data_IF_064683240800
#
_entry.id   IF_064683240800
#
_cell.length_a   1.000
_cell.length_b   1.000
_cell.length_c   1.000
_cell.angle_alpha   90.00
_cell.angle_beta   90.00
_cell.angle_gamma   90.00
#
_symmetry.space_group_name_H-M   'P 1'
#
loop_
_entity.id
_entity.type
_entity.pdbx_description
1 polymer ?
#
# COMPACT_ATOMS: atom_id res chain seq x y z
N UNK A 1 65.70 33.04 -3.98
CA UNK A 1 65.23 32.69 -2.92
C UNK A 1 63.98 32.46 -2.46
N UNK A 2 63.28 31.50 -3.62
CA UNK A 2 62.33 30.14 -2.88
C UNK A 2 61.36 30.44 -1.97
N UNK A 3 60.26 30.50 -3.04
CA UNK A 3 58.46 30.58 -2.85
C UNK A 3 58.56 28.83 -2.56
N UNK A 4 58.03 28.59 -1.34
CA UNK A 4 57.89 27.05 -0.68
C UNK A 4 56.29 26.88 -0.69
N UNK A 5 55.89 26.36 -1.26
CA UNK A 5 54.66 25.85 -1.73
C UNK A 5 54.74 24.90 -0.81
N UNK A 6 53.78 24.85 0.73
CA UNK A 6 53.30 23.98 1.61
C UNK A 6 51.64 23.10 0.81
N UNK A 7 52.20 21.98 0.16
CA UNK A 7 51.57 21.11 -0.13
C UNK A 7 50.82 20.39 0.93
N UNK A 8 49.63 20.30 1.38
CA UNK A 8 48.83 19.82 2.51
C UNK A 8 48.22 18.59 1.51
N UNK A 9 49.12 17.65 2.65
CA UNK A 9 48.59 16.36 1.87
C UNK A 9 47.44 15.75 2.51
N UNK A 10 46.26 15.78 2.38
CA UNK A 10 45.22 15.01 3.13
C UNK A 10 45.29 13.38 3.06
N UNK A 11 45.85 12.94 3.88
CA UNK A 11 45.82 11.51 3.90
C UNK A 11 44.30 11.24 3.86
N UNK A 12 44.26 10.63 3.13
CA UNK A 12 42.22 9.59 3.13
C UNK A 12 42.83 8.64 3.67
N UNK A 13 42.19 8.87 4.86
CA UNK A 13 41.83 7.50 5.86
C UNK A 13 40.84 6.30 5.15
N UNK A 14 40.75 5.14 4.06
CA UNK A 14 40.23 4.75 3.57
C UNK A 14 38.82 3.99 5.12
N UNK A 15 38.45 4.84 5.32
CA UNK A 15 36.90 4.35 6.00
C UNK A 15 36.51 3.07 5.15
N UNK A 16 36.45 1.95 5.64
CA UNK A 16 36.33 0.56 5.44
C UNK A 16 35.36 0.84 5.72
N UNK A 17 34.05 1.28 4.84
CA UNK A 17 32.91 1.07 4.66
C UNK A 17 32.53 -0.34 4.72
N UNK A 18 32.58 -1.40 5.77
CA UNK A 18 31.75 -2.34 6.13
C UNK A 18 30.23 -2.06 6.24
N UNK A 19 29.43 -2.48 5.11
CA UNK A 19 28.05 -2.78 4.93
C UNK A 19 28.13 -2.94 3.85
N UNK A 20 28.52 -4.82 3.86
CA UNK A 20 27.47 -5.39 3.06
C UNK A 20 26.74 -6.98 4.38
N UNK A 21 25.42 -6.13 4.57
CA UNK A 21 24.46 -7.63 5.06
C UNK A 21 24.17 -7.87 3.56
N UNK A 22 24.83 -9.15 3.34
CA UNK A 22 23.95 -10.51 2.50
C UNK A 22 22.50 -10.15 2.97
N UNK A 23 21.78 -10.95 2.55
CA UNK A 23 19.98 -11.35 2.59
C UNK A 23 20.66 -12.63 4.38
N UNK A 24 20.13 -11.80 5.41
CA UNK A 24 20.29 -12.57 6.08
C UNK A 24 19.94 -14.05 6.18
N UNK A 25 20.75 -15.15 6.32
CA UNK A 25 20.31 -16.39 6.55
C UNK A 25 19.29 -16.25 7.75
N UNK A 26 17.92 -16.88 7.52
CA UNK A 26 17.30 -17.11 8.69
C UNK A 26 17.96 -17.27 10.02
N UNK A 27 17.37 -15.89 10.97
CA UNK A 27 18.46 -16.06 12.48
C UNK A 27 17.60 -16.75 12.84
N UNK A 28 18.10 -17.78 13.74
CA UNK A 28 16.98 -18.51 14.64
C UNK A 28 15.92 -17.65 15.76
N UNK A 29 14.79 -17.95 15.60
CA UNK A 29 13.19 -17.13 15.63
C UNK A 29 14.16 -16.57 16.95
N UNK A 30 13.88 -15.18 16.70
CA UNK A 30 14.39 -14.12 18.37
C UNK A 30 13.65 -14.60 19.69
N UNK A 31 14.20 -14.96 20.51
CA UNK A 31 13.39 -15.71 22.29
C UNK A 31 12.46 -14.53 22.13
N UNK A 32 11.30 -14.92 22.61
CA UNK A 32 10.19 -14.11 22.55
C UNK A 32 10.43 -12.98 23.62
N UNK A 33 10.71 -11.78 22.82
CA UNK A 33 11.29 -10.50 23.90
C UNK A 33 10.65 -10.51 24.92
N UNK A 34 10.99 -9.95 26.14
CA UNK A 34 11.02 -9.49 27.30
C UNK A 34 9.45 -8.52 27.33
N UNK A 35 8.39 -8.78 28.10
CA UNK A 35 7.35 -7.58 28.22
C UNK A 35 8.37 -6.68 28.55
N UNK A 36 8.18 -5.54 27.64
CA UNK A 36 8.55 -4.00 27.72
C UNK A 36 9.84 -3.79 26.77
N UNK A 37 9.74 -4.66 25.62
CA UNK A 37 10.15 -4.22 24.25
C UNK A 37 9.82 -3.03 23.83
N UNK A 38 10.30 -2.24 22.26
CA UNK A 38 10.14 -0.59 22.10
C UNK A 38 8.82 -0.96 21.53
N UNK A 39 7.86 -1.81 21.29
CA UNK A 39 6.74 -2.14 20.54
C UNK A 39 5.08 -2.61 21.69
N UNK A 40 6.18 -2.71 22.89
CA UNK A 40 4.90 -3.20 23.70
C UNK A 40 3.82 -2.20 23.85
N UNK A 41 2.35 -2.75 24.48
CA UNK A 41 1.48 -1.79 24.55
C UNK A 41 1.66 -0.77 25.78
N UNK A 42 0.77 0.62 25.54
CA UNK A 42 1.20 1.43 26.88
C UNK A 42 0.35 2.17 27.44
N UNK A 43 0.36 2.74 28.38
CA UNK A 43 -0.94 3.82 28.61
C UNK A 43 -1.42 4.45 27.59
N UNK A 44 -0.81 4.93 26.64
CA UNK A 44 -1.54 5.74 25.77
C UNK A 44 -1.23 4.95 24.59
N UNK A 45 -2.78 5.56 24.21
CA UNK A 45 -3.00 5.47 22.35
C UNK A 45 -1.84 5.02 21.27
N UNK A 46 -1.41 4.08 20.73
CA UNK A 46 -0.70 3.72 19.61
C UNK A 46 -1.04 2.68 18.54
N UNK A 47 -0.70 2.79 17.60
CA UNK A 47 -0.87 1.89 16.50
C UNK A 47 -2.48 2.69 15.57
N UNK A 48 -2.63 3.84 15.54
CA UNK A 48 -3.81 5.02 15.31
C UNK A 48 -3.55 4.57 13.86
N UNK A 49 -4.95 4.18 13.16
CA UNK A 49 -5.31 3.64 11.55
C UNK A 49 -6.46 3.86 11.16
N UNK A 50 -6.16 5.39 10.14
CA UNK A 50 -7.83 5.99 9.86
C UNK A 50 -7.99 4.88 8.52
N UNK A 51 -9.46 4.39 8.32
CA UNK A 51 -9.92 3.89 7.13
C UNK A 51 -10.94 4.53 6.62
N UNK A 52 -11.20 4.32 5.32
CA UNK A 52 -12.61 5.03 5.15
C UNK A 52 -13.94 3.99 5.03
N UNK A 53 -14.83 4.72 5.60
CA UNK A 53 -16.00 3.60 5.09
C UNK A 53 -16.61 3.15 3.68
N UNK A 54 -17.51 2.56 3.44
CA UNK A 54 -17.52 1.76 1.68
C UNK A 54 -17.95 2.98 1.31
N UNK A 55 -18.60 4.30 1.59
CA UNK A 55 -19.16 5.29 1.14
C UNK A 55 -18.28 6.35 2.14
N UNK A 56 -17.45 7.12 1.35
CA UNK A 56 -16.27 7.56 1.90
C UNK A 56 -16.77 8.94 2.35
N UNK A 57 -17.79 9.83 1.60
CA UNK A 57 -18.66 10.95 1.99
C UNK A 57 -19.24 11.13 3.37
N UNK A 58 -19.59 10.05 3.55
CA UNK A 58 -20.95 9.87 4.98
C UNK A 58 -20.21 9.05 5.88
N UNK A 59 -18.81 8.20 5.67
CA UNK A 59 -18.13 7.82 6.63
C UNK A 59 -16.71 7.37 7.19
N UNK A 60 -16.43 7.26 8.43
CA UNK A 60 -14.91 6.54 8.14
C UNK A 60 -14.83 5.70 9.65
N UNK A 61 -13.49 5.36 9.91
CA UNK A 61 -13.70 4.37 10.44
C UNK A 61 -11.98 4.54 10.97
N UNK A 62 -11.71 4.63 12.75
CA UNK A 62 -10.39 4.01 12.85
C UNK A 62 -10.24 2.98 14.09
N UNK A 63 -8.94 2.35 13.89
CA UNK A 63 -8.42 1.39 14.59
C UNK A 63 -7.45 1.69 15.47
N UNK A 64 -7.17 1.72 17.00
CA UNK A 64 -5.83 2.01 17.93
C UNK A 64 -5.91 0.86 18.70
N UNK A 65 -4.53 0.65 19.40
CA UNK A 65 -3.88 -0.38 20.56
C UNK A 65 -3.73 0.19 22.23
N UNK A 66 -4.18 -0.30 22.92
CA UNK A 66 -3.72 0.30 24.15
C UNK A 66 -3.36 -0.90 24.95
N UNK A 67 -2.96 -0.51 26.24
CA UNK A 67 -2.55 -2.17 27.15
C UNK A 67 -3.71 -2.16 27.63
N UNK A 68 -4.15 -3.32 28.37
CA UNK A 68 -4.95 -3.82 28.82
C UNK A 68 -5.70 -3.43 29.70
N UNK A 69 -5.64 -2.06 30.62
CA UNK A 69 -6.08 -1.23 31.23
C UNK A 69 -7.10 -0.41 30.54
N UNK A 70 -7.08 -0.42 29.41
CA UNK A 70 -8.64 0.59 28.91
C UNK A 70 -9.09 -1.13 28.01
N UNK A 71 -10.28 -0.68 28.78
CA UNK A 71 -11.18 -2.22 28.36
C UNK A 71 -12.30 -1.85 27.35
N UNK A 72 -12.65 -0.59 27.03
CA UNK A 72 -13.69 -0.33 26.07
C UNK A 72 -13.18 1.12 24.94
N UNK A 73 -13.62 0.71 23.42
CA UNK A 73 -13.42 1.45 22.39
C UNK A 73 -14.25 2.77 22.74
N UNK A 74 -13.50 4.00 23.01
CA UNK A 74 -13.93 5.31 22.75
C UNK A 74 -13.40 6.08 22.49
N UNK A 75 -14.09 6.79 21.23
CA UNK A 75 -13.35 8.02 20.43
C UNK A 75 -14.42 9.13 20.75
N UNK A 76 -13.99 10.17 20.37
CA UNK A 76 -14.64 11.68 20.66
C UNK A 76 -14.71 12.11 18.74
N UNK A 77 -15.67 12.65 18.18
CA UNK A 77 -15.34 13.13 16.88
C UNK A 77 -16.13 14.29 16.88
N UNK A 78 -15.79 15.36 16.31
CA UNK A 78 -16.48 17.08 16.12
C UNK A 78 -16.18 17.66 14.42
N UNK A 79 -17.28 18.15 14.20
CA UNK A 79 -16.24 18.46 12.73
C UNK A 79 -15.37 19.58 13.47
N UNK A 80 -14.22 20.14 12.51
CA UNK A 80 -13.33 21.16 12.86
C UNK A 80 -13.58 22.50 12.81
N UNK A 81 -13.01 23.43 13.25
CA UNK A 81 -13.47 24.83 13.58
C UNK A 81 -11.88 25.43 13.93
N UNK A 82 -11.79 26.60 13.36
CA UNK A 82 -10.39 27.12 13.64
C UNK A 82 -9.93 27.71 14.13
N UNK A 83 -11.09 28.09 15.04
CA UNK A 83 -10.64 28.47 17.13
C UNK A 83 -10.23 27.17 17.75
N UNK A 84 -9.49 27.14 19.31
CA UNK A 84 -8.86 26.16 19.92
C UNK A 84 -9.94 25.45 21.02
N UNK A 85 -11.50 25.43 20.50
CA UNK A 85 -12.09 24.68 21.26
C UNK A 85 -12.97 23.63 20.54
N UNK A 86 -12.03 23.14 20.38
CA UNK A 86 -12.28 21.50 19.23
C UNK A 86 -12.96 20.64 20.15
N UNK A 87 -13.17 19.98 21.30
CA UNK A 87 -13.85 19.67 22.45
C UNK A 87 -15.58 19.97 22.81
N UNK A 88 -15.90 21.12 22.34
CA UNK A 88 -17.13 22.02 22.29
C UNK A 88 -18.24 21.15 22.29
N UNK A 89 -18.07 20.86 21.15
CA UNK A 89 -19.38 20.04 20.42
C UNK A 89 -18.81 18.83 19.65
N UNK A 90 -18.01 18.16 20.25
CA UNK A 90 -17.57 16.49 19.97
C UNK A 90 -18.71 15.74 20.97
N UNK A 91 -18.66 14.66 20.01
CA UNK A 91 -19.95 13.53 19.95
C UNK A 91 -19.03 12.01 20.74
N UNK A 92 -19.47 11.75 21.53
CA UNK A 92 -18.86 10.57 21.77
C UNK A 92 -18.99 9.07 21.00
N UNK A 93 -18.19 8.76 20.34
CA UNK A 93 -18.60 7.11 19.91
C UNK A 93 -17.79 6.02 20.21
N UNK A 94 -18.68 5.07 20.50
CA UNK A 94 -18.39 3.88 21.10
C UNK A 94 -18.13 2.71 19.68
N UNK A 95 -16.81 2.09 20.16
CA UNK A 95 -16.77 0.88 18.93
C UNK A 95 -16.67 -0.54 19.75
N UNK A 96 -16.01 -0.92 19.39
CA UNK A 96 -15.76 -2.99 19.60
C UNK A 96 -14.58 -2.68 20.34
N UNK A 97 -14.10 -4.08 21.08
CA UNK A 97 -12.38 -3.87 21.44
C UNK A 97 -12.23 -5.16 21.12
N UNK A 98 -10.81 -5.58 21.19
CA UNK A 98 -10.66 -7.22 21.26
C UNK A 98 -9.42 -7.57 21.69
N UNK A 99 -8.81 -8.56 22.62
CA UNK A 99 -7.88 -8.55 23.45
C UNK A 99 -6.72 -9.40 22.23
N UNK A 100 -5.69 -8.96 22.06
CA UNK A 100 -4.36 -10.16 21.58
C UNK A 100 -3.38 -10.18 22.84
N UNK A 101 -2.83 -11.26 22.22
CA UNK A 101 -1.72 -12.19 23.48
C UNK A 101 -0.80 -12.03 22.15
N UNK A 102 0.41 -11.55 22.38
CA UNK A 102 1.62 -11.68 21.32
C UNK A 102 2.90 -11.09 21.83
N UNK A 103 4.19 -11.04 20.81
CA UNK A 103 5.11 -11.19 21.41
C UNK A 103 5.93 -9.74 22.65
N UNK A 104 4.98 -8.97 22.13
CA UNK A 104 5.25 -7.68 22.79
C UNK A 104 4.34 -7.99 24.42
N UNK A 105 3.59 -8.88 24.67
CA UNK A 105 2.84 -8.86 25.29
C UNK A 105 0.76 -8.49 25.33
N UNK A 106 0.48 -9.07 26.22
CA UNK A 106 -0.96 -8.89 25.82
C UNK A 106 -1.50 -6.92 25.82
N UNK A 107 -2.17 -7.19 24.68
CA UNK A 107 -2.73 -5.72 24.57
C UNK A 107 -4.39 -5.97 24.23
N UNK A 108 -4.70 -4.39 23.67
CA UNK A 108 -6.23 -4.56 23.26
C UNK A 108 -6.61 -3.63 22.19
N UNK A 109 -7.01 -4.32 21.12
CA UNK A 109 -7.11 -3.19 19.96
C UNK A 109 -9.22 -2.92 20.14
N UNK A 110 -8.94 -1.56 19.42
CA UNK A 110 -10.35 -0.71 19.72
C UNK A 110 -10.27 -0.50 17.67
N UNK A 111 -11.99 -0.29 18.24
CA UNK A 111 -12.03 0.09 16.37
C UNK A 111 -13.79 0.85 16.73
N UNK A 112 -13.71 1.84 15.92
CA UNK A 112 -14.76 2.76 15.78
C UNK A 112 -15.21 3.21 14.54
N UNK A 113 -16.42 3.43 14.53
CA UNK A 113 -16.96 3.84 13.11
C UNK A 113 -17.58 5.17 13.10
N UNK A 114 -17.47 6.17 12.32
CA UNK A 114 -18.07 7.21 12.65
C UNK A 114 -19.33 7.31 10.84
N UNK A 115 -20.32 7.23 11.66
CA UNK A 115 -21.51 7.14 10.93
C UNK A 115 -22.32 8.84 10.32
N UNK A 116 -22.98 9.25 9.11
CA UNK A 116 -23.63 9.95 9.13
C UNK A 116 -23.08 11.32 8.98
N UNK A 117 -21.67 11.56 8.47
CA UNK A 117 -20.55 12.36 8.24
C UNK A 117 -21.16 13.33 7.24
N UNK A 118 -21.53 14.30 7.35
CA UNK A 118 -21.14 15.33 6.09
C UNK A 118 -20.19 15.49 5.13
N UNK A 119 -20.31 14.88 3.75
CA UNK A 119 -19.92 15.21 2.80
C UNK A 119 -18.98 16.50 2.58
N UNK A 120 -17.50 16.18 2.21
CA UNK A 120 -16.38 17.43 1.89
C UNK A 120 -16.25 18.05 3.27
N UNK A 121 -15.76 17.78 4.33
CA UNK A 121 -16.08 17.88 5.69
C UNK A 121 -14.82 17.86 6.43
N UNK A 122 -14.70 18.88 6.87
CA UNK A 122 -13.48 18.33 8.01
C UNK A 122 -13.59 18.26 8.90
N UNK A 123 -13.61 17.01 9.70
CA UNK A 123 -13.64 16.78 11.27
C UNK A 123 -12.27 16.38 11.85
N UNK A 124 -12.09 16.78 12.99
CA UNK A 124 -10.88 16.02 14.27
C UNK A 124 -11.86 14.88 15.14
N UNK A 125 -10.88 14.05 15.11
CA UNK A 125 -10.87 13.10 16.49
C UNK A 125 -10.07 12.85 17.11
N UNK A 126 -10.28 11.51 18.47
CA UNK A 126 -9.19 11.46 19.23
C UNK A 126 -9.67 10.23 19.97
N UNK A 127 -8.48 9.51 20.25
CA UNK A 127 -9.15 7.99 21.09
C UNK A 127 -8.74 7.56 22.16
N UNK A 128 -9.72 7.34 22.92
CA UNK A 128 -9.20 6.99 24.40
C UNK A 128 -8.61 6.09 25.10
N UNK A 129 -7.51 6.12 25.90
CA UNK A 129 -6.58 5.20 26.47
C UNK A 129 -7.02 5.45 28.08
N UNK A 130 -5.89 4.87 28.80
CA UNK A 130 -6.14 4.71 30.28
C UNK A 130 -5.54 5.67 30.78
N UNK A 131 -4.85 5.70 29.83
CA UNK A 131 -4.03 7.33 30.53
C UNK A 131 -4.02 8.73 29.99
N UNK A 132 -4.72 8.54 29.25
CA UNK A 132 -5.82 10.08 28.79
C UNK A 132 -6.47 9.87 27.08
N UNK A 133 -6.39 10.86 26.61
CA UNK A 133 -6.89 10.73 25.10
C UNK A 133 -5.94 11.43 24.31
N UNK A 134 -5.54 10.35 23.00
CA UNK A 134 -4.52 11.11 22.17
C UNK A 134 -5.23 12.30 21.98
N UNK A 135 -3.85 12.86 21.11
CA UNK A 135 -4.33 14.43 20.33
C UNK A 135 -5.56 14.45 19.27
N UNK A 136 -6.07 15.25 19.22
CA UNK A 136 -7.00 16.08 18.43
C UNK A 136 -6.38 15.39 16.57
N UNK A 137 -6.77 14.34 16.19
CA UNK A 137 -6.42 14.33 14.75
C UNK A 137 -7.23 14.67 13.83
N UNK A 138 -6.99 15.19 12.93
CA UNK A 138 -7.76 15.69 11.89
C UNK A 138 -7.83 14.78 10.37
N UNK A 139 -9.16 14.91 9.64
CA UNK A 139 -9.80 14.11 8.76
C UNK A 139 -10.07 14.98 7.78
N UNK A 140 -10.65 15.08 6.60
CA UNK A 140 -11.92 15.23 5.65
C UNK A 140 -12.61 13.79 5.41
N UNK A 141 -13.59 14.05 4.89
CA UNK A 141 -14.48 13.18 4.36
C UNK A 141 -14.70 13.73 2.69
N UNK A 142 -14.82 12.47 1.94
CA UNK A 142 -14.96 12.53 0.51
C UNK A 142 -16.45 13.63 0.14
N UNK A 143 -16.05 14.07 -0.92
CA UNK A 143 -17.34 14.82 -1.56
C UNK A 143 -18.19 13.87 -2.18
N UNK A 144 -19.73 14.35 -2.19
CA UNK A 144 -20.71 13.73 -2.81
C UNK A 144 -20.44 13.24 -4.43
N UNK A 145 -20.18 14.37 -4.93
CA UNK A 145 -19.73 14.05 -6.00
C UNK A 145 -17.95 14.33 -6.68
N UNK A 146 -18.12 14.21 -7.70
CA UNK A 146 -16.39 14.04 -8.26
C UNK A 146 -15.71 15.26 -7.94
N UNK A 147 -14.91 15.65 -7.27
CA UNK A 147 -14.28 16.75 -6.96
C UNK A 147 -12.54 16.13 -7.10
N UNK A 148 -11.56 17.19 -7.87
CA UNK A 148 -10.42 16.87 -7.09
C UNK A 148 -9.65 15.94 -6.20
N UNK A 149 -8.94 14.60 -6.35
CA UNK A 149 -8.30 14.25 -5.54
C UNK A 149 -6.95 13.51 -5.33
N UNK A 150 -6.10 13.41 -4.47
CA UNK A 150 -4.93 13.15 -4.78
C UNK A 150 -4.74 11.57 -4.04
N UNK A 151 -4.45 10.54 -4.71
CA UNK A 151 -3.97 9.04 -3.99
C UNK A 151 -2.33 8.39 -4.12
N UNK A 152 -2.16 8.32 -2.68
CA UNK A 152 -0.78 7.57 -2.71
C UNK A 152 -0.87 6.64 -2.56
N UNK A 153 -0.53 5.68 -3.82
CA UNK A 153 0.33 4.13 -3.61
C UNK A 153 1.49 3.76 -3.36
N UNK A 154 1.88 2.33 -2.69
CA UNK A 154 2.82 2.08 -2.17
C UNK A 154 2.06 0.09 -2.49
N UNK A 155 3.82 -0.45 -2.84
CA UNK A 155 3.72 -1.88 -2.78
C UNK A 155 4.59 -2.41 -2.01
N UNK A 156 4.19 -3.30 -1.47
CA UNK A 156 5.73 -4.29 -0.75
C UNK A 156 6.24 -3.23 -0.20
N UNK A 157 5.68 -3.18 1.49
CA UNK A 157 6.22 -2.34 2.51
C UNK A 157 7.93 -3.39 3.36
N UNK A 158 6.94 -4.93 3.34
CA UNK A 158 7.71 -5.74 3.66
C UNK A 158 9.01 -5.66 4.18
N UNK A 159 9.36 -6.29 5.57
CA UNK A 159 11.04 -5.89 6.45
C UNK A 159 11.54 -4.55 6.01
N UNK A 160 12.55 -4.57 7.12
CA UNK A 160 13.63 -3.56 6.82
C UNK A 160 12.73 -2.37 6.94
N UNK A 161 11.34 -1.90 7.86
CA UNK A 161 10.56 -1.05 7.29
C UNK A 161 11.08 0.60 7.95
N UNK A 162 11.62 0.26 8.88
CA UNK A 162 11.82 1.73 9.71
C UNK A 162 13.38 1.81 9.01
N UNK A 163 14.13 0.68 8.48
CA UNK A 163 15.88 1.25 8.21
C UNK A 163 15.66 1.46 6.73
N UNK A 164 14.69 1.14 6.21
CA UNK A 164 14.39 0.99 4.56
C UNK A 164 13.22 2.29 4.52
N UNK A 165 12.26 1.08 3.98
CA UNK A 165 10.97 1.59 3.28
C UNK A 165 10.68 2.74 3.97
N UNK A 166 10.56 3.50 5.09
CA UNK A 166 9.72 4.43 6.24
C UNK A 166 10.15 5.95 5.33
N UNK A 167 11.79 5.96 4.65
CA UNK A 167 12.33 7.01 4.15
C UNK A 167 11.25 7.27 2.82
N UNK A 168 10.71 6.43 2.24
CA UNK A 168 10.30 6.50 0.79
C UNK A 168 8.64 6.68 1.29
N UNK A 169 8.06 6.04 2.05
CA UNK A 169 6.41 6.12 2.84
C UNK A 169 6.18 7.90 3.01
N UNK A 170 7.52 8.11 3.95
CA UNK A 170 7.90 9.55 3.94
C UNK A 170 7.92 10.70 3.06
N UNK A 171 8.91 10.72 1.95
CA UNK A 171 8.93 11.27 1.03
C UNK A 171 7.34 11.28 0.14
N UNK A 172 6.84 9.88 0.00
CA UNK A 172 5.54 10.36 -0.59
C UNK A 172 4.31 11.30 0.22
N UNK A 173 4.51 11.34 1.24
CA UNK A 173 3.30 12.22 2.08
C UNK A 173 4.15 13.65 1.87
N UNK A 174 5.19 13.52 2.34
CA UNK A 174 5.86 15.26 1.63
C UNK A 174 5.66 15.58 0.50
N UNK A 175 5.69 14.80 -0.48
CA UNK A 175 5.40 14.96 -2.42
C UNK A 175 4.11 15.07 -2.48
N UNK A 176 3.39 13.97 -1.81
CA UNK A 176 2.00 14.37 -1.97
C UNK A 176 1.28 15.69 -1.41
N UNK A 177 1.39 16.10 -0.76
CA UNK A 177 0.88 17.42 0.09
C UNK A 177 -0.32 17.05 1.10
N UNK A 178 -1.78 17.79 0.53
CA UNK A 178 -2.91 16.76 1.41
C UNK A 178 -3.13 15.70 0.62
N UNK A 179 -2.81 14.84 0.79
CA UNK A 179 -3.39 13.52 0.35
C UNK A 179 -4.48 12.82 0.62
N UNK A 180 -5.76 12.48 0.03
CA UNK A 180 -6.97 12.23 0.28
C UNK A 180 -7.00 10.63 1.03
N UNK A 181 -6.01 9.53 0.22
CA UNK A 181 -6.36 8.40 0.82
C UNK A 181 -4.94 7.94 -0.05
N UNK A 182 -4.50 6.79 1.04
CA UNK A 182 -3.41 5.56 0.73
C UNK A 182 -4.10 4.15 0.45
N UNK A 183 -3.44 3.59 -0.64
CA UNK A 183 -3.56 2.37 -1.31
C UNK A 183 -1.94 1.79 -1.13
N UNK A 184 -2.29 0.79 -0.25
CA UNK A 184 -1.36 -0.68 -0.28
C UNK A 184 -1.70 -1.67 -0.76
N UNK A 185 -0.77 -2.55 -1.88
CA UNK A 185 -0.75 -3.33 -2.32
C UNK A 185 -0.13 -4.42 -1.71
N UNK A 186 -0.91 -5.12 -0.24
CA UNK A 186 -0.12 -5.96 -0.15
C UNK A 186 1.04 -6.38 0.53
N UNK A 187 1.66 -7.30 1.27
CA UNK A 187 3.00 -7.47 2.03
C UNK A 187 3.40 -6.20 2.85
N UNK A 188 2.21 -5.74 4.14
CA UNK A 188 2.99 -4.43 4.73
C UNK A 188 3.83 -4.78 5.59
N UNK A 189 3.88 -6.12 6.12
CA UNK A 189 4.93 -6.62 6.85
C UNK A 189 5.16 -8.00 6.59
N UNK A 190 6.10 -8.54 6.65
CA UNK A 190 6.81 -10.01 6.76
C UNK A 190 6.23 -11.45 7.15
N UNK A 191 6.11 -11.14 8.44
CA UNK A 191 4.79 -12.28 9.22
C UNK A 191 5.64 -13.84 9.15
N UNK A 192 6.84 -13.76 9.18
CA UNK A 192 7.30 -15.16 9.02
C UNK A 192 7.30 -16.09 10.33
N UNK A 193 8.19 -16.93 10.45
CA UNK A 193 8.35 -17.77 11.67
C UNK A 193 9.31 -17.10 12.50
N UNK A 194 10.15 -16.65 11.78
CA UNK A 194 11.82 -16.43 12.32
C UNK A 194 11.57 -14.44 12.87
N UNK A 195 10.30 -14.03 12.48
CA UNK A 195 10.39 -12.62 13.03
C UNK A 195 9.32 -12.49 14.39
N UNK A 196 9.69 -11.08 14.80
CA UNK A 196 8.41 -11.14 15.76
C UNK A 196 7.11 -10.03 15.30
N UNK A 197 6.47 -10.59 14.73
CA UNK A 197 4.93 -10.11 14.26
C UNK A 197 4.61 -8.99 14.54
N UNK A 198 4.53 -8.56 15.95
CA UNK A 198 4.16 -7.18 16.59
C UNK A 198 5.12 -6.42 16.68
N UNK A 199 6.50 -6.39 16.66
CA UNK A 199 7.42 -5.31 15.98
C UNK A 199 7.40 -5.30 14.92
N UNK A 200 7.24 -5.75 13.35
CA UNK A 200 6.81 -5.69 12.44
C UNK A 200 5.34 -4.20 12.46
N UNK A 201 4.65 -4.72 12.64
CA UNK A 201 3.30 -3.65 12.58
C UNK A 201 3.52 -2.74 13.38
N UNK A 202 4.55 -2.53 14.55
CA UNK A 202 4.95 -1.38 15.59
C UNK A 202 6.00 -0.46 14.66
N UNK A 203 6.50 -1.54 13.40
CA UNK A 203 7.41 -0.39 12.56
C UNK A 203 7.09 0.11 11.45
N UNK A 204 5.55 -0.71 10.78
CA UNK A 204 4.64 -0.09 9.47
C UNK A 204 4.03 1.13 10.04
N UNK A 205 3.48 1.33 11.12
CA UNK A 205 2.22 2.00 11.82
C UNK A 205 3.64 3.37 12.02
N UNK A 206 4.76 3.36 12.71
CA UNK A 206 6.07 4.64 13.14
C UNK A 206 6.29 4.89 11.36
N UNK A 207 6.34 3.97 10.29
CA UNK A 207 6.48 4.87 9.24
C UNK A 207 5.90 5.46 8.66
N UNK A 208 4.05 5.57 8.49
CA UNK A 208 3.66 6.26 8.79
C UNK A 208 3.31 7.19 9.44
N UNK A 209 3.34 7.22 10.35
CA UNK A 209 3.29 7.74 11.69
C UNK A 209 1.78 8.46 11.81
N UNK A 210 1.54 9.72 12.55
CA UNK A 210 0.63 10.61 12.18
C UNK A 210 -0.33 10.36 11.06
N UNK A 211 0.22 10.35 9.57
CA UNK A 211 -0.05 10.05 8.09
C UNK A 211 -1.15 9.19 8.25
N UNK A 212 -0.58 8.11 9.13
CA UNK A 212 -1.60 6.92 8.71
C UNK A 212 -3.31 7.23 9.85
N UNK A 213 -2.93 8.16 10.82
CA UNK A 213 -4.14 8.48 11.57
C UNK A 213 -4.79 9.61 11.09
N UNK A 214 -4.21 10.72 10.03
CA UNK A 214 -4.97 11.58 9.17
C UNK A 214 -5.58 11.50 7.90
N UNK A 215 -4.85 10.35 7.23
CA UNK A 215 -5.08 10.04 5.85
C UNK A 215 -5.69 8.52 6.11
N UNK A 216 -6.75 8.54 5.36
CA UNK A 216 -7.99 6.72 5.52
C UNK A 216 -6.88 6.20 4.22
N UNK A 217 -6.85 4.84 5.19
CA UNK A 217 -5.84 3.67 4.53
C UNK A 217 -6.82 2.78 4.10
N UNK A 218 -6.28 2.17 2.52
CA UNK A 218 -6.92 0.98 2.19
C UNK A 218 -6.18 0.08 1.64
N UNK A 219 -5.67 -1.16 2.64
CA UNK A 219 -4.92 -2.19 1.97
C UNK A 219 -5.35 -2.85 1.74
N UNK A 220 -4.94 -3.58 0.65
CA UNK A 220 -4.73 -5.51 0.42
C UNK A 220 -3.70 -6.14 1.14
N UNK A 221 -4.64 -7.41 1.33
CA UNK A 221 -3.67 -8.92 1.84
C UNK A 221 -2.59 -8.88 0.67
N UNK A 222 -0.96 -9.41 1.16
CA UNK A 222 -0.44 -10.36 0.42
C UNK A 222 -0.20 -11.37 1.24
N UNK A 223 0.55 -12.16 0.77
CA UNK A 223 1.01 -13.83 1.48
C UNK A 223 1.36 -13.58 2.54
N UNK A 224 2.30 -12.21 2.72
CA UNK A 224 2.96 -12.08 3.92
C UNK A 224 1.93 -11.56 5.64
N UNK A 225 0.72 -11.16 5.24
CA UNK A 225 -0.38 -11.15 5.78
C UNK A 225 -1.16 -12.37 6.74
N UNK A 226 -0.43 -13.27 5.72
CA UNK A 226 -0.76 -14.88 5.77
C UNK A 226 0.11 -15.65 7.23
N UNK A 227 0.15 -16.31 7.98
CA UNK A 227 0.91 -17.03 8.30
C UNK A 227 0.94 -18.85 7.75
N UNK A 228 1.98 -19.47 7.55
CA UNK A 228 1.60 -21.02 7.30
C UNK A 228 0.90 -21.71 8.70
N UNK A 229 0.40 -22.61 8.29
CA UNK A 229 -0.24 -23.53 9.15
C UNK A 229 -0.46 -25.11 8.14
N UNK A 230 0.43 -25.67 9.09
CA UNK A 230 0.25 -27.31 8.86
C UNK A 230 -1.08 -28.00 8.98
N UNK A 231 -1.73 -28.64 8.62
CA UNK A 231 -2.79 -29.07 8.72
C UNK A 231 -2.98 -30.88 9.53
N UNK A 232 -3.89 -31.29 9.91
CA UNK A 232 -4.05 -32.55 10.61
C UNK A 232 -3.24 -33.08 9.37
N UNK A 233 -4.05 -33.50 8.11
CA UNK A 233 -2.99 -34.46 7.41
C UNK A 233 -1.67 -34.16 6.56
N UNK A 234 -1.39 -33.27 7.35
CA UNK A 234 0.20 -33.01 6.79
C UNK A 234 0.27 -31.79 5.53
N UNK A 235 -0.37 -31.50 4.82
CA UNK A 235 -0.88 -30.49 3.93
C UNK A 235 -0.26 -28.66 4.74
N UNK A 236 0.48 -28.06 3.65
CA UNK A 236 0.37 -26.86 4.06
C UNK A 236 -0.57 -26.29 3.72
N UNK A 237 -1.18 -25.21 5.17
CA UNK A 237 -2.28 -24.01 4.37
C UNK A 237 -1.69 -22.96 4.81
N UNK A 238 -2.64 -22.13 4.91
CA UNK A 238 -2.63 -20.64 5.30
C UNK A 238 -3.46 -20.66 6.63
N UNK A 239 -3.38 -19.35 7.41
CA UNK A 239 -3.85 -18.71 7.81
C UNK A 239 -3.64 -17.14 7.94
N UNK A 240 -4.97 -16.11 7.78
CA UNK A 240 -4.59 -14.97 8.20
C UNK A 240 -4.57 -14.58 9.61
N UNK A 241 -3.11 -13.67 9.30
CA UNK A 241 -2.24 -13.22 10.49
C UNK A 241 -3.11 -12.66 11.75
N UNK A 242 -3.35 -13.02 12.36
CA UNK A 242 -4.30 -12.12 13.74
C UNK A 242 -4.07 -10.97 14.12
N UNK A 243 -3.02 -9.90 13.45
CA UNK A 243 -2.84 -8.96 13.57
C UNK A 243 -4.12 -7.82 12.85
N UNK A 244 -4.54 -8.76 11.24
CA UNK A 244 -4.60 -7.62 10.31
C UNK A 244 -6.18 -7.25 10.71
N UNK A 245 -7.58 -8.15 11.16
CA UNK A 245 -8.64 -7.83 11.70
C UNK A 245 -8.24 -6.77 12.60
N UNK A 246 -7.69 -6.82 13.55
CA UNK A 246 -7.56 -5.84 14.41
C UNK A 246 -6.91 -4.17 13.98
N UNK A 247 -5.65 -4.64 13.21
CA UNK A 247 -5.12 -3.38 12.79
C UNK A 247 -5.98 -2.25 12.01
N UNK A 248 -6.89 -2.81 11.44
CA UNK A 248 -7.73 -1.92 9.96
C UNK A 248 -9.32 -2.26 10.93
N UNK A 249 -9.83 -0.81 10.35
CA UNK A 249 -11.37 -1.19 10.50
C UNK A 249 -12.58 -1.03 9.19
N UNK A 250 -12.17 -1.73 8.69
CA UNK A 250 -12.21 -2.29 7.48
C UNK A 250 -14.13 -2.13 7.04
N UNK A 251 -14.03 -2.01 5.38
CA UNK A 251 -15.75 -1.95 4.82
C UNK A 251 -15.85 -3.49 5.37
N UNK A 252 -17.41 -3.90 5.90
CA UNK A 252 -17.91 -5.39 5.61
C UNK A 252 -18.51 -5.56 4.64
N UNK A 253 -18.01 -5.35 3.41
CA UNK A 253 -18.92 -5.24 2.13
C UNK A 253 -17.84 -6.44 1.05
N UNK A 254 -17.23 -7.15 1.53
CA UNK A 254 -16.32 -8.28 0.77
C UNK A 254 -17.26 -9.32 0.50
N UNK A 255 -16.20 -10.48 -0.30
CA UNK A 255 -16.59 -11.51 -1.03
C UNK A 255 -16.99 -12.19 0.25
N UNK A 256 -17.81 -13.18 -0.08
CA UNK A 256 -18.52 -14.71 0.74
C UNK A 256 -17.14 -15.19 1.03
N UNK A 257 -16.44 -16.05 2.08
CA UNK A 257 -15.08 -16.09 2.17
C UNK A 257 -14.06 -15.63 2.59
N UNK A 258 -14.27 -14.32 1.88
CA UNK A 258 -12.70 -13.23 2.29
C UNK A 258 -13.23 -12.05 2.54
N UNK A 259 -14.02 -12.30 3.47
CA UNK A 259 -15.04 -10.86 3.99
C UNK A 259 -13.86 -10.06 4.76
N UNK A 260 -13.06 -10.31 5.54
CA UNK A 260 -11.77 -9.98 6.41
C UNK A 260 -10.88 -8.94 5.27
N UNK A 261 -10.89 -9.13 4.15
CA UNK A 261 -9.42 -8.61 3.30
C UNK A 261 -10.18 -8.50 1.96
N UNK A 262 -11.43 -8.68 1.52
CA UNK A 262 -11.80 -7.80 0.20
C UNK A 262 -13.24 -6.84 0.77
N UNK A 263 -13.03 -6.11 0.29
CA UNK A 263 -14.16 -5.30 0.26
C UNK A 263 -13.88 -3.61 -1.05
N UNK A 264 -14.78 -2.96 -1.03
CA UNK A 264 -14.94 -1.60 -2.02
C UNK A 264 -14.93 -0.83 -1.03
N UNK A 265 -14.36 0.73 -1.75
CA UNK A 265 -14.77 1.96 -1.08
C UNK A 265 -15.16 2.48 -2.31
N UNK A 266 -16.44 3.66 -2.12
CA UNK A 266 -16.39 4.86 -2.98
C UNK A 266 -16.19 6.15 -2.50
N UNK A 267 -15.22 6.79 -3.66
CA UNK A 267 -14.33 8.15 -2.99
C UNK A 267 -14.37 8.94 -4.71
N UNK A 268 -15.71 9.92 -4.14
CA UNK A 268 -15.37 11.14 -5.42
C UNK A 268 -15.68 10.99 -6.50
N UNK A 269 -16.57 10.07 -7.06
CA UNK A 269 -16.44 8.85 -8.47
C UNK A 269 -15.57 8.23 -8.79
N UNK A 270 -14.51 7.59 -7.64
CA UNK A 270 -14.20 6.58 -8.00
C UNK A 270 -14.25 5.51 -6.97
N UNK A 271 -14.32 3.95 -7.76
CA UNK A 271 -14.20 2.58 -6.65
C UNK A 271 -12.92 2.28 -6.97
N UNK A 272 -12.67 2.03 -5.67
CA UNK A 272 -11.16 0.75 -5.65
C UNK A 272 -11.95 -0.41 -4.74
N UNK A 273 -11.96 -1.63 -5.25
CA UNK A 273 -11.90 -2.62 -5.17
C UNK A 273 -10.57 -3.30 -4.89
N UNK A 274 -10.61 -3.76 -3.16
CA UNK A 274 -9.45 -4.47 -3.15
C UNK A 274 -10.19 -6.00 -3.19
N UNK A 275 -8.99 -7.20 -3.30
CA UNK A 275 -8.97 -8.38 -3.54
C UNK A 275 -8.10 -8.89 -3.39
N UNK A 276 -7.80 -10.12 -2.84
CA UNK A 276 -7.04 -11.07 -2.14
C UNK A 276 -6.80 -12.17 -2.82
N UNK A 277 -5.71 -12.23 -3.34
CA UNK A 277 -4.98 -13.40 -4.19
C UNK A 277 -4.60 -14.84 -3.82
N UNK A 278 -4.03 -14.30 -2.34
CA UNK A 278 -3.70 -15.49 -1.45
C UNK A 278 -4.77 -16.28 -1.12
N UNK A 279 -6.01 -15.41 -0.30
CA UNK A 279 -7.26 -16.32 0.12
C UNK A 279 -8.10 -17.03 -1.40
N UNK A 280 -7.55 -16.24 -2.54
CA UNK A 280 -7.82 -16.95 -3.76
C UNK A 280 -6.90 -18.15 -4.12
N UNK A 281 -5.88 -17.86 -4.12
CA UNK A 281 -5.16 -19.11 -4.82
C UNK A 281 -5.07 -20.47 -3.43
N UNK A 282 -5.15 -19.98 -2.13
CA UNK A 282 -4.93 -20.93 -1.19
C UNK A 282 -5.74 -21.52 -0.62
N UNK A 283 -7.12 -20.64 -0.25
CA UNK A 283 -7.64 -20.83 0.15
C UNK A 283 -9.61 -21.19 -0.03
N UNK A 284 -9.39 -21.56 -1.41
CA UNK A 284 -10.33 -21.91 -2.34
C UNK A 284 -11.61 -20.60 -2.78
N UNK A 285 -11.26 -19.38 -2.30
CA UNK A 285 -11.72 -18.10 -2.39
C UNK A 285 -11.95 -17.90 -3.87
N UNK A 286 -11.49 -17.81 -4.92
CA UNK A 286 -10.92 -17.73 -6.03
C UNK A 286 -12.44 -17.37 -7.08
N UNK A 287 -13.52 -18.34 -6.35
CA UNK A 287 -14.98 -18.52 -7.36
C UNK A 287 -15.53 -17.61 -7.13
N UNK A 288 -16.04 -17.48 -5.41
CA UNK A 288 -16.97 -16.57 -4.71
C UNK A 288 -16.47 -14.91 -4.99
N UNK A 289 -15.06 -14.51 -4.71
CA UNK A 289 -13.68 -13.36 -5.30
C UNK A 289 -14.58 -12.80 -6.94
N UNK A 290 -14.22 -14.05 -7.49
CA UNK A 290 -14.78 -13.80 -8.93
C UNK A 290 -16.41 -13.40 -9.33
N UNK A 291 -17.02 -13.78 -8.73
CA UNK A 291 -18.27 -13.75 -8.61
C UNK A 291 -18.69 -12.28 -7.51
N UNK A 292 -18.27 -12.19 -6.86
CA UNK A 292 -18.10 -10.98 -6.18
C UNK A 292 -17.87 -9.97 -7.02
N UNK A 293 -16.63 -9.94 -7.53
CA UNK A 293 -16.15 -9.15 -8.02
C UNK A 293 -16.87 -8.10 -9.69
N UNK A 294 -17.14 -9.32 -10.32
CA UNK A 294 -18.42 -8.95 -11.38
C UNK A 294 -19.49 -7.99 -11.11
N UNK A 295 -20.19 -8.79 -10.04
CA UNK A 295 -21.23 -7.83 -9.35
C UNK A 295 -20.84 -6.48 -9.19
N UNK A 296 -19.90 -6.22 -8.10
CA UNK A 296 -19.47 -4.96 -7.93
C UNK A 296 -19.30 -4.26 -8.89
N UNK A 297 -18.60 -4.41 -10.06
CA UNK A 297 -18.02 -3.69 -11.19
C UNK A 297 -19.28 -3.72 -11.41
N UNK A 298 -20.38 -4.52 -12.19
CA UNK A 298 -21.51 -4.19 -12.36
C UNK A 298 -22.47 -3.13 -11.82
N UNK A 299 -22.62 -2.94 -10.41
CA UNK A 299 -23.02 -2.18 -9.84
C UNK A 299 -22.36 -1.04 -9.58
N UNK A 300 -21.29 -0.42 -9.93
CA UNK A 300 -20.36 0.40 -10.06
C UNK A 300 -21.12 1.90 -10.19
N UNK A 301 -21.24 2.82 -9.59
CA UNK A 301 -21.42 4.14 -10.30
C UNK A 301 -20.52 4.91 -10.66
N UNK A 302 -19.48 4.37 -9.98
CA UNK A 302 -18.07 5.68 -10.11
C UNK A 302 -17.41 5.29 -11.94
N UNK A 303 -17.15 6.97 -11.93
CA UNK A 303 -16.60 7.38 -13.42
C UNK A 303 -14.94 6.63 -13.63
N UNK A 304 -14.38 5.76 -12.51
CA UNK A 304 -13.58 5.33 -12.29
C UNK A 304 -13.16 4.02 -11.19
N UNK A 305 -12.73 2.86 -12.23
CA UNK A 305 -12.72 1.69 -11.23
C UNK A 305 -11.30 1.28 -11.21
N UNK A 306 -10.62 1.26 -9.86
CA UNK A 306 -9.16 0.73 -9.44
C UNK A 306 -9.54 -0.35 -8.43
N UNK A 307 -8.30 -1.36 -9.07
CA UNK A 307 -8.47 -2.86 -8.32
C UNK A 307 -6.98 -2.43 -7.82
N UNK A 308 -7.10 -3.15 -6.82
CA UNK A 308 -5.92 -3.50 -5.74
C UNK A 308 -5.76 -4.76 -4.91
N UNK A 309 -4.69 -5.70 -5.60
CA UNK A 309 -4.32 -6.50 -4.80
C UNK A 309 -2.96 -6.91 -5.19
N UNK A 310 -2.74 -7.88 -4.29
CA UNK A 310 -0.92 -8.20 -4.25
C UNK A 310 -0.44 -9.15 -5.39
N UNK A 311 -0.65 -10.51 -5.52
CA UNK A 311 -0.03 -11.08 -6.32
C UNK A 311 -0.28 -10.48 -8.53
N UNK A 312 0.98 -9.96 -9.28
CA UNK A 312 0.54 -9.56 -9.91
C UNK A 312 -0.28 -10.53 -11.27
N UNK A 313 -1.39 -9.95 -12.28
CA UNK A 313 -1.92 -10.63 -13.59
C UNK A 313 -0.35 -10.91 -14.54
N UNK A 314 0.40 -9.40 -14.63
CA UNK A 314 1.68 -9.45 -15.68
C UNK A 314 2.98 -9.45 -14.39
N UNK A 315 3.43 -10.49 -14.42
CA UNK A 315 5.03 -10.39 -13.38
C UNK A 315 6.13 -9.67 -13.94
N UNK A 316 6.62 -8.94 -13.52
CA UNK A 316 7.83 -8.47 -13.86
C UNK A 316 9.41 -9.69 -13.25
N UNK A 317 8.99 -10.02 -12.68
CA UNK A 317 10.13 -10.74 -11.87
C UNK A 317 10.16 -12.46 -12.21
N UNK A 318 9.13 -13.00 -12.37
CA UNK A 318 8.79 -14.71 -12.23
C UNK A 318 8.91 -14.94 -13.86
N UNK A 319 8.99 -16.27 -14.20
CA UNK A 319 9.13 -16.06 -15.61
C UNK A 319 7.43 -16.87 -15.90
N UNK A 320 6.59 -16.97 -14.93
CA UNK A 320 4.88 -17.06 -15.21
C UNK A 320 4.39 -16.06 -14.85
N UNK A 321 3.32 -15.77 -15.76
CA UNK A 321 2.12 -14.76 -14.76
C UNK A 321 1.17 -15.59 -13.74
N UNK A 322 0.75 -15.08 -13.14
CA UNK A 322 -0.23 -15.79 -11.67
C UNK A 322 -1.28 -16.02 -12.83
N UNK A 323 -1.21 -17.06 -13.15
CA UNK A 323 -2.95 -17.56 -14.30
C UNK A 323 -3.70 -17.83 -13.99
N UNK A 324 -3.99 -18.46 -12.81
CA UNK A 324 -4.92 -18.66 -12.16
C UNK A 324 -5.92 -17.18 -11.66
N UNK A 325 -5.29 -16.44 -11.57
CA UNK A 325 -6.14 -14.75 -11.00
C UNK A 325 -6.28 -14.48 -12.69
N UNK A 326 -5.40 -14.54 -13.11
CA UNK A 326 -5.11 -14.16 -14.76
C UNK A 326 -6.89 -14.58 -15.64
N UNK A 327 -6.81 -15.77 -15.45
CA UNK A 327 -7.64 -16.36 -15.86
C UNK A 327 -9.07 -16.07 -15.48
N UNK A 328 -9.46 -15.65 -14.08
CA UNK A 328 -10.15 -15.57 -13.27
C UNK A 328 -10.69 -14.21 -13.70
N UNK A 329 -10.01 -12.77 -13.17
CA UNK A 329 -10.06 -11.53 -12.91
C UNK A 329 -10.25 -10.59 -13.96
N UNK A 330 -8.98 -11.09 -15.15
CA UNK A 330 -8.78 -10.57 -16.03
C UNK A 330 -10.17 -10.12 -17.20
N UNK A 331 -10.35 -11.43 -17.69
CA UNK A 331 -12.03 -11.06 -18.50
C UNK A 331 -12.84 -9.96 -17.78
N UNK A 332 -13.00 -10.53 -16.67
CA UNK A 332 -14.14 -9.36 -15.62
C UNK A 332 -13.45 -7.47 -15.64
N UNK A 333 -12.56 -7.62 -15.74
CA UNK A 333 -11.33 -6.25 -16.14
C UNK A 333 -11.75 -5.50 -17.04
N UNK A 334 -11.53 -6.01 -18.16
CA UNK A 334 -11.82 -6.31 -19.72
C UNK A 334 -13.27 -5.77 -19.52
N UNK A 335 -14.28 -6.64 -19.67
CA UNK A 335 -15.74 -6.40 -19.72
C UNK A 335 -16.33 -5.09 -19.15
N UNK A 336 -15.73 -4.67 -17.56
CA UNK A 336 -16.53 -3.82 -16.82
C UNK A 336 -15.86 -2.97 -16.85
N UNK A 337 -14.95 -2.96 -17.73
CA UNK A 337 -13.76 -1.25 -17.93
C UNK A 337 -13.11 -1.06 -16.51
N UNK A 338 -12.26 -1.87 -16.06
CA UNK A 338 -10.97 -1.61 -14.77
C UNK A 338 -10.45 -0.68 -15.28
N UNK A 339 -10.23 0.83 -14.85
CA UNK A 339 -8.96 1.13 -15.67
C UNK A 339 -7.57 1.28 -14.82
N UNK A 340 -7.11 0.84 -13.62
CA UNK A 340 -5.98 0.70 -13.60
C UNK A 340 -5.85 -0.58 -12.32
N UNK A 341 -5.02 -1.28 -12.28
CA UNK A 341 -4.88 -2.35 -10.89
C UNK A 341 -3.37 -2.03 -10.87
N UNK A 342 -3.57 -2.50 -9.77
CA UNK A 342 -2.15 -1.68 -8.81
C UNK A 342 -1.77 -3.15 -7.51
N UNK A 343 -0.85 -3.43 -7.77
CA UNK A 343 -0.05 -4.79 -7.84
C UNK A 343 1.32 -4.72 -6.60
N UNK A 344 1.56 -5.83 -6.02
CA UNK A 344 2.75 -5.77 -5.39
C UNK A 344 3.81 -7.13 -6.12
N UNK A 345 4.21 -7.51 -4.85
CA UNK A 345 4.51 -9.01 -4.92
C UNK A 345 6.28 -9.43 -5.68
N UNK A 346 6.30 -9.13 -6.70
CA UNK A 346 7.39 -9.08 -7.58
C UNK A 346 8.47 -8.07 -7.30
N UNK A 347 8.33 -7.21 -6.36
CA UNK A 347 9.67 -6.56 -5.48
C UNK A 347 10.64 -5.75 -6.78
N UNK A 348 9.65 -5.68 -8.10
CA UNK A 348 10.24 -4.86 -9.01
C UNK A 348 8.91 -4.00 -9.44
N UNK A 349 9.36 -2.81 -10.37
CA UNK A 349 8.54 -2.16 -10.90
C UNK A 349 8.89 -2.49 -12.35
N UNK A 350 7.22 -2.75 -12.71
CA UNK A 350 6.32 -2.89 -14.12
C UNK A 350 5.63 -2.13 -14.45
N UNK A 351 4.75 -1.40 -15.54
CA UNK A 351 4.07 -1.38 -16.10
C UNK A 351 3.37 -1.52 -17.43
N UNK A 352 2.90 -2.89 -17.38
CA UNK A 352 1.98 -3.02 -18.64
C UNK A 352 0.47 -2.86 -19.16
N UNK A 353 0.23 -2.20 -20.29
CA UNK A 353 -1.09 -1.30 -20.85
C UNK A 353 -1.60 -2.09 -21.88
N UNK A 354 -0.94 -2.83 -22.49
CA UNK A 354 -1.44 -3.81 -23.23
C UNK A 354 -0.70 -5.42 -23.34
N UNK A 355 -1.52 -6.43 -23.44
CA UNK A 355 -0.68 -8.07 -22.96
C UNK A 355 0.44 -8.31 -24.52
N UNK A 356 -0.06 -7.67 -25.46
CA UNK A 356 0.92 -7.70 -26.71
C UNK A 356 2.08 -7.13 -26.58
N UNK A 357 2.81 -6.00 -25.62
CA UNK A 357 3.69 -5.70 -25.48
C UNK A 357 3.98 -4.19 -25.47
N UNK A 358 4.93 -3.46 -24.98
CA UNK A 358 4.66 -2.34 -25.36
C UNK A 358 4.52 -1.42 -26.70
N UNK A 359 4.97 -1.89 -27.74
CA UNK A 359 4.77 -1.65 -28.99
C UNK A 359 3.65 -1.39 -29.44
N UNK A 360 2.16 -2.50 -28.86
CA UNK A 360 0.96 -2.77 -29.00
C UNK A 360 0.55 -1.40 -28.23
N UNK A 361 0.82 -1.33 -26.95
CA UNK A 361 0.21 -0.20 -25.90
C UNK A 361 0.79 1.46 -26.96
N UNK A 362 1.90 1.39 -27.22
CA UNK A 362 2.33 2.71 -27.87
C UNK A 362 1.53 2.94 -29.34
N UNK A 363 1.08 2.07 -30.09
CA UNK A 363 0.08 2.17 -31.42
C UNK A 363 -1.02 2.24 -30.95
N UNK A 364 -1.67 2.20 -30.01
CA UNK A 364 -3.19 2.55 -29.21
C UNK A 364 -3.12 3.54 -28.82
N UNK A 365 -1.86 4.22 -28.15
CA UNK A 365 -2.04 5.01 -27.38
C UNK A 365 -1.99 6.12 -28.38
N UNK A 366 -1.01 6.29 -29.39
CA UNK A 366 -0.66 7.55 -30.67
C UNK A 366 -1.91 7.08 -31.77
N UNK A 367 -3.02 6.38 -31.89
CA UNK A 367 -3.67 5.79 -32.53
C UNK A 367 -5.19 6.77 -31.56
N UNK A 368 -5.35 6.97 -30.43
CA UNK A 368 -6.08 7.70 -29.72
C UNK A 368 -7.18 6.93 -29.44
N UNK A 369 -7.07 5.11 -29.26
CA UNK A 369 -7.82 3.84 -29.14
C UNK A 369 -7.74 3.71 -27.42
N UNK A 370 -9.21 3.44 -27.49
CA UNK A 370 -9.48 2.59 -25.63
C UNK A 370 -8.76 1.81 -25.77
N UNK A 371 -7.98 2.07 -24.15
CA UNK A 371 -7.11 1.04 -23.89
C UNK A 371 -7.30 0.18 -23.23
N UNK A 372 -8.90 0.31 -21.96
CA UNK A 372 -8.70 -0.54 -21.52
C UNK A 372 -7.79 -0.58 -20.00
N UNK A 373 -7.54 -1.59 -19.18
CA UNK A 373 -6.66 -1.73 -17.81
C UNK A 373 -5.50 -1.56 -18.16
N UNK A 374 -5.06 -0.44 -17.20
CA UNK A 374 -3.26 -0.57 -16.86
C UNK A 374 -2.87 -0.57 -15.75
N UNK A 375 -1.87 -2.33 -16.13
CA UNK A 375 -1.36 -3.14 -14.80
C UNK A 375 -0.24 -2.26 -14.37
N UNK A 376 -0.47 -2.06 -12.82
CA UNK A 376 1.13 -1.76 -12.16
C UNK A 376 1.73 -2.78 -11.26
N UNK A 377 3.21 -3.07 -11.22
CA UNK A 377 3.53 -3.63 -9.99
C UNK A 377 4.83 -2.25 -9.23
N UNK A 378 4.46 -2.43 -8.02
CA UNK A 378 5.43 -1.27 -7.38
C UNK A 378 5.79 -1.83 -6.08
N UNK A 379 7.14 -1.33 -5.55
CA UNK A 379 7.74 -1.38 -4.38
C UNK A 379 8.33 -0.62 -3.72
N UNK A 380 8.02 -0.52 -2.44
CA UNK A 380 8.60 0.14 -1.30
C UNK A 380 9.41 0.31 -0.26
N UNK A 381 9.69 -1.30 -0.49
CA UNK A 381 10.66 -2.15 0.36
C UNK A 381 12.21 -2.27 -0.04
N UNK A 382 13.22 -3.19 1.36
CA UNK A 382 14.20 -3.27 1.14
C UNK A 382 14.84 -4.31 -0.01
N UNK A 383 13.41 -5.03 0.12
CA UNK A 383 14.02 -6.59 -1.02
C UNK A 383 13.01 -6.68 -2.18
N UNK A 384 14.71 -6.46 -3.19
CA UNK A 384 14.28 -6.20 -4.79
C UNK A 384 14.67 -7.63 -5.46
N UNK A 385 13.67 -7.74 -6.36
CA UNK A 385 14.01 -8.83 -7.75
C UNK A 385 14.42 -8.59 -8.64
N UNK A 386 15.18 -9.19 -10.02
CA UNK A 386 15.62 -8.86 -10.70
C UNK A 386 14.31 -9.27 -12.06
N UNK A 387 14.81 -8.13 -13.15
CA UNK A 387 13.54 -8.33 -14.29
C UNK A 387 13.68 -9.86 -15.09
N UNK A 388 12.00 -10.31 -15.45
CA UNK A 388 12.41 -11.24 -16.10
C UNK A 388 12.85 -10.87 -17.68
N UNK A 389 12.85 -11.94 -18.32
CA UNK A 389 13.28 -11.97 -19.88
C UNK A 389 12.38 -11.28 -20.83
N UNK A 390 10.65 -11.36 -20.18
CA UNK A 390 9.71 -10.29 -21.03
C UNK A 390 10.10 -9.16 -20.41
N UNK A 391 10.11 -8.53 -20.02
CA UNK A 391 10.34 -7.40 -19.19
C UNK A 391 10.81 -6.11 -20.51
N UNK A 392 12.08 -6.46 -20.78
CA UNK A 392 12.82 -5.88 -22.36
C UNK A 392 11.17 -5.34 -23.12
N UNK A 393 10.59 -6.35 -23.58
CA UNK A 393 9.25 -6.02 -24.57
C UNK A 393 7.77 -5.83 -24.23
N UNK A 394 7.42 -6.40 -22.54
CA UNK A 394 5.92 -6.48 -22.27
C UNK A 394 5.72 -5.23 -21.55
N UNK A 395 6.23 -4.81 -21.06
CA UNK A 395 5.88 -3.72 -20.00
C UNK A 395 6.11 -2.48 -20.62
N UNK A 396 5.69 -1.68 -20.89
CA UNK A 396 6.02 0.17 -21.34
C UNK A 396 7.17 0.52 -20.48
N UNK A 397 7.21 0.31 -19.01
CA UNK A 397 8.10 0.82 -18.45
C UNK A 397 8.72 -0.05 -17.22
N UNK A 398 9.81 -0.98 -16.90
CA UNK A 398 10.03 -1.67 -15.83
C UNK A 398 11.70 -1.20 -15.26
N UNK A 399 11.27 -1.23 -13.77
CA UNK A 399 12.86 -1.08 -12.97
C UNK A 399 12.85 -2.13 -11.50
N UNK A 400 14.39 -2.29 -11.66
CA UNK A 400 14.97 -3.28 -10.79
C UNK A 400 15.65 -2.42 -9.62
N UNK A 401 15.79 -2.71 -9.03
CA UNK A 401 16.38 -2.73 -7.63
C UNK A 401 16.17 -1.17 -7.59
N UNK A 402 15.48 -0.69 -7.40
CA UNK A 402 14.71 0.66 -7.54
C UNK A 402 13.53 1.10 -6.41
N UNK A 403 14.08 1.50 -5.36
CA UNK A 403 12.83 1.67 -4.22
C UNK A 403 11.85 3.31 -4.97
N UNK A 404 10.32 2.58 -4.75
CA UNK A 404 9.48 3.67 -5.76
C UNK A 404 7.88 4.06 -4.75
N UNK A 405 7.68 5.30 -5.30
CA UNK A 405 6.55 5.51 -4.60
C UNK A 405 5.85 6.33 -5.39
N UNK A 406 4.22 6.10 -5.74
CA UNK A 406 2.86 6.75 -6.40
C UNK A 406 2.17 7.77 -6.63
N UNK A 407 2.13 8.75 -6.77
CA UNK A 407 1.12 10.19 -6.60
C UNK A 407 0.25 9.31 -7.99
N UNK A 408 -1.18 9.21 -7.31
CA UNK A 408 -2.02 9.78 -8.78
C UNK A 408 -3.18 10.64 -8.39
N UNK A 409 -3.41 11.01 -9.49
CA UNK A 409 -4.17 12.99 -9.32
C UNK A 409 -5.44 12.13 -9.82
N UNK A 410 -6.88 12.20 -9.60
CA UNK A 410 -8.22 12.10 -10.40
C UNK A 410 -8.55 13.70 -10.36
N UNK A 411 -8.62 14.19 -11.75
CA UNK A 411 -9.67 15.04 -11.62
C UNK A 411 -10.36 14.98 -12.93
N UNK A 412 -12.04 14.67 -12.64
CA UNK A 412 -13.10 14.56 -13.52
C UNK A 412 -13.19 13.83 -14.44
N UNK A 413 -12.53 13.57 -15.59
CA UNK A 413 -12.28 12.99 -17.14
C UNK A 413 -10.73 12.64 -16.83
N UNK A 414 -9.85 13.17 -16.09
CA UNK A 414 -8.55 12.60 -15.97
C UNK A 414 -8.47 12.07 -14.84
N UNK A 415 -7.53 10.80 -15.00
CA UNK A 415 -6.54 9.85 -14.04
C UNK A 415 -4.81 10.14 -14.52
N UNK A 416 -4.11 11.02 -13.63
CA UNK A 416 -2.79 11.32 -13.90
C UNK A 416 -2.15 10.21 -12.94
N UNK A 417 -1.39 9.24 -13.76
CA UNK A 417 -0.23 8.54 -12.61
C UNK A 417 0.86 8.65 -12.54
N UNK A 418 1.84 8.97 -12.05
CA UNK A 418 3.10 9.37 -11.47
C UNK A 418 3.61 8.39 -10.27
N UNK A 419 4.95 7.72 -10.74
CA UNK A 419 5.73 7.06 -10.34
C UNK A 419 7.45 7.83 -9.49
N UNK A 420 7.58 7.92 -9.01
CA UNK A 420 8.66 8.87 -8.47
C UNK A 420 9.77 7.43 -7.79
N UNK A 421 11.01 7.80 -7.82
CA UNK A 421 11.97 7.26 -7.35
C UNK A 421 12.01 7.61 -5.82
N UNK A 422 12.19 7.29 -4.68
CA UNK A 422 12.78 7.65 -3.38
C UNK A 422 13.49 8.45 -2.82
N UNK A 423 14.12 9.41 -4.31
CA UNK A 423 14.77 10.43 -3.82
C UNK A 423 13.92 11.96 -4.63
N UNK A 424 12.58 11.54 -5.31
CA UNK A 424 11.64 12.16 -5.83
C UNK A 424 11.59 12.37 -7.43
N UNK A 425 12.61 11.67 -7.86
CA UNK A 425 12.54 11.60 -9.41
C UNK A 425 11.84 10.93 -10.19
N UNK A 426 10.84 11.70 -10.60
CA UNK A 426 9.80 11.38 -11.44
C UNK A 426 10.72 10.08 -12.74
N UNK A 427 9.77 8.68 -12.42
CA UNK A 427 10.21 7.63 -13.17
C UNK A 427 9.80 7.20 -14.31
N UNK A 428 8.29 7.28 -14.00
CA UNK A 428 7.04 6.76 -15.47
C UNK A 428 5.47 8.05 -14.71
N UNK A 429 5.39 8.03 -15.85
CA UNK A 429 4.35 8.80 -16.08
C UNK A 429 3.11 8.38 -16.88
N UNK A 430 1.96 8.51 -16.65
CA UNK A 430 1.15 8.46 -17.85
C UNK A 430 -0.03 8.98 -17.52
N UNK A 431 -1.14 9.65 -18.87
CA UNK A 431 -2.89 9.92 -18.13
C UNK A 431 -3.81 9.00 -19.01
N UNK A 432 -4.49 8.55 -18.53
CA UNK A 432 -5.66 8.51 -18.62
C UNK A 432 -6.90 9.18 -18.97
N UNK A 433 -7.53 9.29 -20.09
CA UNK A 433 -8.45 10.25 -20.04
C UNK A 433 -9.93 9.72 -20.37
N UNK A 434 -11.29 9.39 -19.97
CA UNK A 434 -12.33 9.13 -20.22
C UNK A 434 -13.39 9.90 -21.06
N UNK A 435 -13.47 8.75 -22.35
CA UNK A 435 -13.80 9.82 -23.28
C UNK A 435 -15.85 9.67 -23.51
N UNK A 436 -15.96 10.24 -24.25
CA UNK A 436 -17.38 10.11 -24.28
C UNK A 436 -18.47 8.69 -23.97
N UNK A 437 -17.44 7.64 -24.80
CA UNK A 437 -17.49 6.14 -25.12
C UNK A 437 -18.06 5.76 -23.40
N UNK A 438 -17.50 6.35 -22.46
CA UNK A 438 -17.11 5.74 -21.37
C UNK A 438 -15.78 5.15 -21.34
N UNK A 439 -15.09 5.06 -22.14
CA UNK A 439 -13.51 3.74 -21.77
C UNK A 439 -12.47 5.22 -21.96
N UNK A 440 -11.74 4.55 -21.19
CA UNK A 440 -10.18 5.06 -20.92
C UNK A 440 -9.25 5.61 -22.15
N UNK A 441 -8.54 6.35 -22.62
CA UNK A 441 -7.19 6.43 -23.96
C UNK A 441 -6.22 6.63 -22.79
N UNK A 442 -5.44 5.90 -23.15
CA UNK A 442 -4.05 6.26 -22.19
C UNK A 442 -3.07 7.34 -23.32
N UNK A 443 -2.38 8.17 -22.87
CA UNK A 443 -1.37 9.07 -23.55
C UNK A 443 -0.25 8.99 -22.16
N UNK A 444 0.92 8.45 -23.25
CA UNK A 444 2.21 8.49 -22.40
C UNK A 444 2.70 10.23 -21.94
N UNK A 445 3.50 10.01 -21.12
CA UNK A 445 4.18 11.31 -20.92
C UNK A 445 5.54 11.12 -21.73
N UNK A 446 5.99 12.04 -22.61
CA UNK A 446 7.31 11.85 -23.12
C UNK A 446 8.36 11.91 -22.70
N UNK A 447 9.20 10.48 -22.74
CA UNK A 447 10.39 9.70 -22.79
C UNK A 447 11.23 10.63 -22.13
N UNK A 448 11.62 11.84 -22.88
CA UNK A 448 12.92 12.94 -22.61
C UNK A 448 12.25 13.85 -21.03
N UNK A 449 10.71 13.48 -20.40
CA UNK A 449 10.61 14.08 -18.73
C UNK A 449 10.69 13.26 -18.20
N UNK A 450 11.15 11.88 -18.08
CA UNK A 450 11.32 10.80 -17.21
C UNK A 450 12.71 11.08 -17.24
N UNK A 451 13.12 9.79 -15.73
CA UNK A 451 14.10 9.49 -15.91
C UNK A 451 15.16 8.28 -16.48
N UNK A 452 15.99 7.79 -16.68
CA UNK A 452 16.80 6.76 -16.90
C UNK A 452 16.11 5.67 -16.67
N UNK A 453 15.92 4.62 -17.36
CA UNK A 453 15.49 3.18 -17.47
C UNK A 453 16.74 2.63 -16.12
N UNK A 454 16.13 2.07 -15.23
CA UNK A 454 17.11 1.74 -13.67
C UNK A 454 17.26 -0.01 -13.77
N UNK A 455 18.10 -0.55 -14.12
CA UNK A 455 18.40 -1.58 -14.72
C UNK A 455 19.66 -2.20 -13.68
N UNK A 456 20.12 -3.43 -13.76
CA UNK A 456 21.21 -4.08 -13.24
C UNK A 456 22.04 -4.57 -14.64
N UNK A 457 23.60 -4.27 -14.71
CA UNK A 457 24.43 -4.94 -15.72
C UNK A 457 25.09 -6.59 -15.11
N UNK A 458 24.47 -7.11 -14.37
CA UNK A 458 25.04 -8.39 -13.45
C UNK A 458 25.55 -7.53 -12.39
N UNK A 459 26.78 -7.01 -12.24
CA UNK A 459 27.53 -6.63 -11.09
C UNK A 459 26.92 -5.31 -10.32
N UNK A 460 26.66 -4.15 -11.17
CA UNK A 460 26.53 -3.20 -10.42
C UNK A 460 24.85 -2.76 -10.70
N UNK A 461 24.09 -2.27 -9.54
CA UNK A 461 22.80 -1.65 -9.90
C UNK A 461 22.48 -0.27 -10.80
N UNK A 462 21.45 0.36 -10.79
CA UNK A 462 21.46 1.30 -11.24
C UNK A 462 21.96 2.72 -10.51
N UNK A 463 22.40 2.76 -9.28
CA UNK A 463 23.30 3.81 -8.56
C UNK A 463 24.73 3.29 -8.62
N UNK A 464 25.28 2.82 -9.32
CA UNK A 464 26.83 2.32 -9.22
C UNK A 464 27.37 2.09 -8.05
N UNK A 465 26.44 1.15 -7.42
CA UNK A 465 26.34 0.20 -6.38
C UNK A 465 26.02 -0.79 -6.82
N UNK A 466 26.40 -2.45 -5.94
CA UNK A 466 26.40 -3.63 -6.25
C UNK A 466 24.69 -4.02 -6.43
N UNK A 467 24.20 -4.54 -7.07
CA UNK A 467 23.11 -5.01 -7.76
C UNK A 467 22.46 -5.75 -6.35
N UNK A 468 21.06 -5.72 -5.91
CA UNK A 468 21.08 -6.28 -5.00
C UNK A 468 19.63 -7.28 -5.29
N UNK A 469 19.40 -7.05 -6.51
CA UNK A 469 17.88 -7.54 -7.28
C UNK A 469 18.43 -9.25 -7.01
N UNK A 470 17.34 -10.06 -6.70
CA UNK A 470 17.44 -11.73 -6.61
C UNK A 470 16.51 -11.66 -8.36
N UNK A 471 17.38 -12.53 -9.01
CA UNK A 471 16.85 -13.84 -9.69
C UNK A 471 15.96 -14.08 -9.33
N UNK A 472 14.46 -14.96 -9.74
CA UNK A 472 13.41 -15.78 -9.63
C UNK A 472 13.13 -16.78 -10.73
N UNK A 473 13.12 -18.02 -9.95
CA UNK A 473 13.00 -19.11 -11.10
C UNK A 473 11.69 -19.52 -11.21
#
# INVERSE_FOLDING_TARGET
MAATAASLTLWATSAQAQVVAPPDPDPAPPPAHAPNGRYAAKGWADRIVLSPAADAATGAAVAWRTDTRQTSAEVQIAEEIDGPLLGHAAVTVNGVSAPIANENGDAIYHQARFENLKPATRYVYRVRAADGWSEWLPFRTAAAEAEPFRIIYLGDTQNDILSVASRVIRSAFKEAGPAAVVLHAGDLVAQRETKVHDDEWGEWTEAGGRAFAMTPQIPATGNHEYVDHILPDGEESRRLGPHWPLQFALPGNGAPGAEATTYFVDYQGVRFIVLDGTAALDLGALDSQTNWLDRVLAESPADWNIAVFHQPLFTCARPNDTEALKAAWKPIFDARNIDLVLQGHDHCYARVSDPAGAAASHATSDAGRPQGPVYVVSVVGSKMYGLNDRADTQPVRAAENTELYQLIDVDGDRLLFRAFTATGRLYDAFTLVRGEDGRNRLIETPQHELAALRRCDGEHGPDDRPCTAEIKD
#
